data_IF_888690046923
#
_entry.id   IF_888690046923
#
_cell.length_a   1.000
_cell.length_b   1.000
_cell.length_c   1.000
_cell.angle_alpha   90.00
_cell.angle_beta   90.00
_cell.angle_gamma   90.00
#
_symmetry.space_group_name_H-M   'P 1'
#
loop_
_entity.id
_entity.type
_entity.pdbx_description
1 polymer ?
#
# COMPACT_ATOMS: atom_id res chain seq x y z
N UNK A 1 -5.16 -7.15 -15.95
CA UNK A 1 -5.22 -6.52 -14.79
C UNK A 1 -7.10 -5.99 -14.35
N UNK A 2 -7.74 -6.13 -15.69
CA UNK A 2 -9.67 -5.52 -15.49
C UNK A 2 -10.38 -6.89 -14.15
N UNK A 3 -9.65 -7.81 -14.21
CA UNK A 3 -10.28 -9.15 -13.47
C UNK A 3 -10.31 -8.54 -11.82
N UNK A 4 -8.88 -7.98 -11.72
CA UNK A 4 -8.81 -7.97 -10.03
C UNK A 4 -9.51 -7.11 -9.50
N UNK A 5 -9.83 -5.82 -10.32
CA UNK A 5 -11.01 -4.53 -10.03
C UNK A 5 -12.42 -5.25 -10.05
N UNK A 6 -12.72 -6.08 -10.55
CA UNK A 6 -14.24 -6.48 -10.68
C UNK A 6 -14.84 -6.29 -9.66
N UNK A 7 -16.09 -5.60 -9.81
CA UNK A 7 -17.08 -5.91 -8.16
C UNK A 7 -17.10 -6.64 -7.39
N UNK A 8 -17.42 -8.13 -8.06
CA UNK A 8 -17.46 -9.64 -7.55
C UNK A 8 -15.91 -10.08 -6.66
N UNK A 9 -15.18 -9.45 -7.08
CA UNK A 9 -13.90 -9.55 -6.37
C UNK A 9 -13.46 -8.54 -5.25
N UNK A 10 -14.09 -7.32 -5.53
CA UNK A 10 -14.42 -6.27 -4.20
C UNK A 10 -15.12 -6.92 -3.21
N UNK A 11 -15.90 -7.65 -3.40
CA UNK A 11 -17.50 -8.13 -2.42
C UNK A 11 -16.20 -9.23 -1.80
N UNK A 12 -15.53 -10.12 -2.32
CA UNK A 12 -14.78 -10.79 -1.23
C UNK A 12 -14.13 -10.46 -0.26
N UNK A 13 -13.44 -9.06 -0.66
CA UNK A 13 -12.69 -8.14 -0.15
C UNK A 13 -13.25 -7.51 1.46
N UNK A 14 -14.41 -7.30 1.23
CA UNK A 14 -15.34 -6.81 1.57
C UNK A 14 -15.20 -7.11 3.73
N UNK A 15 -15.21 -8.32 4.05
CA UNK A 15 -14.78 -8.82 5.12
C UNK A 15 -13.64 -7.49 5.74
N UNK A 16 -12.69 -7.53 5.31
CA UNK A 16 -11.33 -6.63 5.25
C UNK A 16 -11.96 -5.10 5.47
N UNK A 17 -12.80 -4.67 4.73
CA UNK A 17 -12.88 -3.23 4.72
C UNK A 17 -13.75 -3.35 6.15
N UNK A 18 -14.66 -4.23 6.48
CA UNK A 18 -15.87 -4.21 7.78
C UNK A 18 -14.93 -4.07 8.50
N UNK A 19 -14.00 -4.98 8.72
CA UNK A 19 -12.93 -4.72 10.47
C UNK A 19 -12.61 -3.76 10.50
N UNK A 20 -12.35 -2.72 9.48
CA UNK A 20 -11.33 -1.38 9.51
C UNK A 20 -12.65 -0.68 9.96
N UNK A 21 -13.72 -0.36 9.15
CA UNK A 21 -14.69 0.48 9.30
C UNK A 21 -15.46 0.06 10.62
N UNK A 22 -15.34 -0.76 11.76
CA UNK A 22 -15.92 -1.32 12.84
C UNK A 22 -14.41 -0.36 13.52
N UNK A 23 -13.62 -0.47 13.70
CA UNK A 23 -12.53 0.24 14.49
C UNK A 23 -12.59 1.91 14.16
N UNK A 24 -12.99 2.28 13.39
CA UNK A 24 -13.58 3.44 12.49
C UNK A 24 -14.64 4.21 13.62
N UNK A 25 -15.90 3.18 13.46
CA UNK A 25 -16.97 3.78 14.25
C UNK A 25 -16.80 3.77 15.67
N UNK A 26 -15.95 2.73 16.31
CA UNK A 26 -16.06 2.54 17.84
C UNK A 26 -14.99 3.97 18.08
N UNK A 27 -14.30 4.41 17.34
CA UNK A 27 -13.22 5.42 17.85
C UNK A 27 -14.41 6.61 17.65
N UNK A 28 -15.11 6.92 17.05
CA UNK A 28 -16.40 7.92 16.46
C UNK A 28 -17.14 7.82 17.74
N UNK A 29 -17.68 6.85 17.79
CA UNK A 29 -18.50 6.22 19.36
C UNK A 29 -18.31 6.78 20.47
N UNK A 30 -16.75 6.35 20.75
CA UNK A 30 -16.13 6.52 21.99
C UNK A 30 -15.89 8.50 21.62
N UNK A 31 -15.37 9.07 21.18
CA UNK A 31 -15.25 10.31 21.14
C UNK A 31 -16.07 11.09 21.45
N UNK A 32 -17.38 11.01 20.60
CA UNK A 32 -18.78 11.23 20.66
C UNK A 32 -19.67 11.46 21.94
N UNK A 33 -19.30 10.08 23.00
CA UNK A 33 -19.68 9.66 24.21
C UNK A 33 -18.74 10.58 25.63
N UNK A 34 -17.65 10.85 25.12
CA UNK A 34 -16.78 11.67 26.40
C UNK A 34 -17.01 12.82 25.70
N UNK A 35 -17.85 13.72 24.48
CA UNK A 35 -17.62 14.88 24.08
C UNK A 35 -16.50 15.51 23.83
N UNK A 36 -15.57 14.96 23.29
CA UNK A 36 -14.21 15.40 22.81
C UNK A 36 -14.25 15.86 21.47
N UNK A 37 -13.19 16.73 21.11
CA UNK A 37 -13.20 17.18 19.79
C UNK A 37 -12.28 16.05 18.88
N UNK A 38 -13.04 15.38 17.89
CA UNK A 38 -12.50 14.22 17.05
C UNK A 38 -12.15 15.07 16.03
N UNK A 39 -10.74 14.84 15.29
CA UNK A 39 -10.03 15.16 14.20
C UNK A 39 -10.78 13.66 12.80
N UNK A 40 -12.09 14.32 12.27
CA UNK A 40 -12.41 13.20 11.36
C UNK A 40 -11.43 12.61 10.06
N UNK A 41 -10.97 13.64 9.83
CA UNK A 41 -9.77 14.19 8.33
C UNK A 41 -8.02 12.82 8.87
N UNK A 42 -7.69 13.13 10.36
CA UNK A 42 -6.84 12.20 11.01
C UNK A 42 -7.14 10.76 10.55
N UNK A 43 -8.63 10.62 11.04
CA UNK A 43 -9.24 9.38 11.60
C UNK A 43 -9.24 8.69 10.24
N UNK A 44 -9.96 9.47 9.09
CA UNK A 44 -10.23 8.93 7.77
C UNK A 44 -8.94 8.37 7.22
N UNK A 45 -7.75 9.15 7.40
CA UNK A 45 -6.54 9.09 6.57
C UNK A 45 -6.29 7.78 7.22
N UNK A 46 -6.08 7.23 8.41
CA UNK A 46 -5.75 6.26 9.39
C UNK A 46 -5.84 4.79 8.84
N UNK A 47 -7.88 4.85 8.42
CA UNK A 47 -8.67 3.82 8.08
C UNK A 47 -8.29 3.60 6.65
N UNK A 48 -7.94 5.02 5.53
CA UNK A 48 -7.51 4.61 4.26
C UNK A 48 -6.02 3.60 4.06
N UNK A 49 -4.61 4.06 4.80
CA UNK A 49 -3.70 3.32 5.22
C UNK A 49 -3.75 2.29 5.63
N UNK A 50 -5.38 1.82 6.78
CA UNK A 50 -5.01 0.30 7.09
C UNK A 50 -5.86 -0.30 6.32
N UNK A 51 -6.68 0.33 5.48
CA UNK A 51 -7.33 -0.55 3.98
C UNK A 51 -6.38 -0.74 2.63
N UNK A 52 -5.77 0.08 2.72
CA UNK A 52 -4.54 0.00 1.71
C UNK A 52 -3.59 -1.32 2.41
N UNK A 53 -3.47 -1.23 3.59
CA UNK A 53 -2.45 -1.98 4.16
C UNK A 53 -3.19 -3.67 3.55
N UNK A 54 -4.02 -3.87 4.36
CA UNK A 54 -5.03 -5.14 3.94
C UNK A 54 -5.19 -5.47 2.72
N UNK A 55 -5.96 -4.48 1.22
CA UNK A 55 -6.19 -5.12 0.36
C UNK A 55 -5.10 -5.47 -0.94
N UNK A 56 -4.19 -4.44 -0.44
CA UNK A 56 -2.67 -4.16 -1.72
C UNK A 56 -1.41 -5.01 -0.77
N UNK A 57 -0.93 -5.28 0.37
CA UNK A 57 0.01 -5.94 1.11
C UNK A 57 -0.47 -6.91 1.43
N UNK A 58 -1.26 -7.80 1.64
CA UNK A 58 -1.78 -8.59 2.85
C UNK A 58 -1.91 -8.29 4.11
N UNK A 59 -1.99 -7.06 4.59
CA UNK A 59 -1.25 -6.45 6.08
C UNK A 59 -2.22 -5.73 6.38
N UNK A 60 -2.09 -5.39 7.65
CA UNK A 60 -2.71 -3.91 8.14
C UNK A 60 -1.39 -3.41 9.13
N UNK A 61 -1.32 -1.98 8.55
CA UNK A 61 -0.52 -1.33 9.41
C UNK A 61 -0.85 -1.22 10.62
N UNK A 62 -1.76 -1.28 11.44
CA UNK A 62 -2.46 -1.09 12.62
C UNK A 62 -2.37 0.41 13.60
N UNK A 63 -2.43 1.52 11.71
CA UNK A 63 -2.52 2.78 12.41
C UNK A 63 -3.59 3.39 13.49
N UNK A 64 -4.47 2.97 12.97
CA UNK A 64 -5.83 3.30 13.43
C UNK A 64 -6.12 2.69 14.50
N UNK A 65 -5.53 1.75 15.56
CA UNK A 65 -5.84 1.64 16.56
C UNK A 65 -4.66 1.71 17.38
N UNK A 66 -3.06 1.96 17.10
CA UNK A 66 -2.46 2.65 17.53
C UNK A 66 -2.43 3.92 18.40
N UNK A 67 -3.05 4.64 16.63
CA UNK A 67 -3.07 6.13 17.03
C UNK A 67 -1.68 6.69 16.38
N UNK A 68 -0.69 5.79 15.61
CA UNK A 68 0.67 6.17 15.79
C UNK A 68 1.18 6.44 13.96
N UNK A 69 1.35 7.71 13.86
CA UNK A 69 1.91 8.26 12.55
C UNK A 69 2.68 7.47 12.17
N UNK A 70 3.66 7.85 12.95
CA UNK A 70 5.10 6.29 12.45
C UNK A 70 5.02 5.48 11.89
N UNK A 71 3.81 4.70 11.79
CA UNK A 71 3.55 3.48 11.36
C UNK A 71 2.95 3.39 9.69
N UNK A 72 2.35 5.20 9.28
CA UNK A 72 2.50 5.02 8.23
C UNK A 72 3.48 5.26 7.09
N UNK A 73 3.34 4.18 6.15
CA UNK A 73 4.49 4.19 4.99
C UNK A 73 4.68 5.76 4.53
N UNK A 74 6.03 5.87 4.00
CA UNK A 74 6.38 7.59 3.63
C UNK A 74 5.53 7.97 1.97
N UNK A 75 4.30 7.52 1.92
CA UNK A 75 3.63 7.81 0.60
C UNK A 75 3.73 9.40 -0.07
N UNK A 76 3.72 10.10 0.98
CA UNK A 76 3.52 11.36 0.67
C UNK A 76 5.10 11.71 0.15
N UNK A 77 6.31 11.25 0.70
CA UNK A 77 7.51 11.60 -0.13
C UNK A 77 7.78 10.81 -1.37
N UNK A 78 7.16 9.79 -1.22
CA UNK A 78 7.28 9.10 -2.83
C UNK A 78 6.55 9.21 -3.80
N UNK A 79 5.25 10.07 -3.34
CA UNK A 79 4.28 10.49 -4.18
C UNK A 79 4.70 11.86 -4.67
N UNK A 80 5.46 12.91 -3.76
CA UNK A 80 5.67 14.00 -3.92
C UNK A 80 7.22 14.05 -5.18
N UNK A 81 8.26 13.00 -4.35
CA UNK A 81 9.17 12.87 -5.68
C UNK A 81 8.55 12.60 -6.92
N UNK A 82 7.55 11.78 -7.03
CA UNK A 82 6.92 11.41 -8.20
C UNK A 82 6.19 12.77 -9.14
N UNK A 83 5.61 13.31 -8.40
CA UNK A 83 5.47 14.90 -8.63
C UNK A 83 6.56 15.64 -9.41
N UNK A 84 7.41 15.94 -8.39
CA UNK A 84 9.07 16.52 -8.97
C UNK A 84 9.51 15.99 -10.42
N UNK A 85 9.06 14.94 -10.00
CA UNK A 85 10.30 13.83 -11.39
C UNK A 85 9.46 14.15 -12.29
N UNK A 86 8.12 14.21 -12.50
CA UNK A 86 6.76 14.12 -13.69
C UNK A 86 6.47 15.52 -14.16
N UNK A 87 7.07 16.41 -13.36
CA UNK A 87 6.43 18.12 -13.45
C UNK A 87 8.01 18.35 -14.18
N UNK A 88 8.82 17.63 -14.80
CA UNK A 88 10.45 18.12 -15.58
C UNK A 88 11.14 16.76 -15.64
N UNK A 89 10.37 15.93 -16.51
CA UNK A 89 10.93 14.77 -16.75
C UNK A 89 12.48 15.25 -17.69
N UNK A 90 12.42 15.84 -18.98
CA UNK A 90 13.50 16.01 -19.40
C UNK A 90 14.96 16.63 -18.47
N UNK A 91 14.34 17.53 -17.16
CA UNK A 91 15.61 17.78 -16.44
C UNK A 91 16.21 16.48 -15.25
N UNK A 92 15.02 15.39 -15.33
CA UNK A 92 14.92 14.79 -14.40
C UNK A 92 15.44 13.37 -15.10
N UNK A 93 15.49 13.49 -16.49
CA UNK A 93 16.59 12.72 -16.99
C UNK A 93 17.63 12.72 -17.05
N UNK A 94 18.25 14.28 -17.41
CA UNK A 94 19.75 14.43 -17.60
C UNK A 94 20.27 14.69 -16.31
N UNK A 95 19.76 14.99 -14.67
CA UNK A 95 20.16 15.35 -13.63
C UNK A 95 20.17 14.01 -12.73
N UNK A 96 19.22 12.89 -13.55
CA UNK A 96 18.79 11.24 -12.42
C UNK A 96 20.06 10.94 -11.62
N UNK A 97 21.15 11.17 -12.00
CA UNK A 97 22.68 10.20 -11.90
C UNK A 97 22.88 11.16 -10.59
N UNK A 98 22.74 12.19 -10.59
CA UNK A 98 23.49 13.49 -9.50
C UNK A 98 22.41 13.97 -8.59
N UNK A 99 21.08 13.51 -8.69
CA UNK A 99 19.91 14.14 -7.98
C UNK A 99 20.06 13.73 -6.45
N UNK A 100 20.44 12.20 -6.11
CA UNK A 100 20.29 11.39 -4.90
C UNK A 100 21.51 12.12 -3.90
N UNK A 101 22.95 12.42 -4.62
CA UNK A 101 23.84 13.25 -4.39
C UNK A 101 24.11 14.78 -3.73
N UNK A 102 22.88 15.28 -4.40
CA UNK A 102 22.59 16.51 -3.83
C UNK A 102 23.07 16.83 -2.22
N UNK A 103 23.22 18.02 -1.89
CA UNK A 103 23.30 17.97 -0.51
C UNK A 103 22.04 19.16 0.30
N UNK A 104 21.02 18.80 -0.17
CA UNK A 104 19.77 19.51 0.17
C UNK A 104 18.50 17.80 0.90
N UNK A 105 18.63 18.33 2.02
CA UNK A 105 17.43 17.31 3.31
C UNK A 105 16.71 17.11 2.85
N UNK A 106 15.51 17.89 2.10
CA UNK A 106 14.58 17.91 1.70
C UNK A 106 14.63 16.36 0.52
N UNK A 107 15.62 16.24 -0.61
CA UNK A 107 15.86 15.51 -1.72
C UNK A 107 16.03 14.41 -0.82
N UNK A 108 16.83 14.51 0.25
CA UNK A 108 17.66 12.93 0.69
C UNK A 108 16.09 12.15 1.36
N UNK A 109 15.28 13.08 2.13
CA UNK A 109 14.10 12.96 2.56
C UNK A 109 13.06 12.35 1.75
N UNK A 110 12.77 12.63 0.14
CA UNK A 110 12.38 12.30 -0.43
C UNK A 110 12.70 10.93 -1.17
N UNK A 111 13.85 11.10 -1.39
CA UNK A 111 14.38 9.21 -1.73
C UNK A 111 14.36 8.63 -1.05
N UNK A 112 14.66 8.65 0.40
CA UNK A 112 14.57 7.75 1.30
C UNK A 112 13.10 7.52 1.38
N UNK A 113 12.03 8.25 1.33
CA UNK A 113 10.57 7.90 1.35
C UNK A 113 10.19 6.75 0.22
N UNK A 114 10.65 7.13 -1.32
CA UNK A 114 10.76 6.41 -2.33
C UNK A 114 11.52 5.33 -1.86
N UNK A 115 12.36 5.51 -1.35
CA UNK A 115 13.04 3.62 -0.82
C UNK A 115 12.79 2.74 -0.27
N UNK A 116 11.80 3.48 0.86
CA UNK A 116 11.10 2.51 2.14
C UNK A 116 10.10 2.19 1.28
N UNK A 117 9.27 3.40 0.39
CA UNK A 117 7.93 2.27 -0.20
C UNK A 117 8.50 1.21 -1.16
N UNK A 118 9.22 1.38 -1.91
CA UNK A 118 10.01 0.06 -2.93
C UNK A 118 10.73 -1.24 -1.43
N UNK A 119 11.02 -0.84 -0.79
CA UNK A 119 11.30 -2.15 0.22
C UNK A 119 9.84 -2.69 0.53
N UNK A 120 9.56 -2.03 1.33
CA UNK A 120 7.36 -2.18 1.45
C UNK A 120 6.88 -3.17 0.52
N UNK A 121 7.06 -2.47 -0.49
CA UNK A 121 6.38 -3.44 -1.38
C UNK A 121 7.12 -4.85 -2.07
N UNK A 122 8.68 -4.82 -2.13
CA UNK A 122 9.54 -5.83 -2.66
C UNK A 122 8.87 -7.19 -1.05
N UNK A 123 9.00 -6.42 0.15
CA UNK A 123 9.27 -7.84 1.42
C UNK A 123 7.63 -7.97 1.34
N UNK A 124 6.71 -7.08 0.90
CA UNK A 124 5.15 -7.89 1.26
C UNK A 124 4.94 -8.83 0.11
N UNK A 125 5.81 -8.33 -1.31
CA UNK A 125 5.52 -9.28 -2.31
C UNK A 125 6.21 -11.08 -1.97
N UNK A 126 7.71 -10.74 -1.51
CA UNK A 126 8.25 -11.86 -1.01
C UNK A 126 8.08 -12.74 0.36
N UNK A 127 6.82 -12.02 0.80
CA UNK A 127 6.00 -12.60 1.91
C UNK A 127 4.71 -13.68 1.47
N UNK A 128 4.26 -12.55 0.83
CA UNK A 128 3.14 -13.65 0.17
C UNK A 128 3.80 -15.03 -0.85
N UNK A 129 4.81 -14.86 -1.74
CA UNK A 129 5.23 -15.86 -2.15
C UNK A 129 5.94 -16.51 -1.27
N UNK A 130 6.16 -16.56 -0.50
CA UNK A 130 6.85 -17.78 1.05
C UNK A 130 5.65 -18.34 1.31
N UNK A 131 4.85 -17.40 1.77
CA UNK A 131 3.55 -18.39 2.39
C UNK A 131 2.76 -18.66 1.67
N UNK A 132 2.65 -18.61 0.23
CA UNK A 132 1.90 -19.43 -0.91
C UNK A 132 2.72 -21.01 -1.24
N UNK A 133 3.94 -20.55 -1.09
CA UNK A 133 5.04 -21.73 -1.17
C UNK A 133 5.35 -22.88 -0.39
N UNK A 134 5.59 -22.24 1.04
CA UNK A 134 5.39 -23.37 2.26
C UNK A 134 4.17 -24.14 2.43
N UNK A 135 3.12 -24.20 1.63
CA UNK A 135 1.86 -24.84 2.14
C UNK A 135 1.27 -24.25 3.60
N UNK A 136 1.03 -23.14 3.96
CA UNK A 136 0.79 -22.76 4.72
C UNK A 136 0.66 -23.26 6.05
N UNK A 137 1.04 -23.92 7.35
CA UNK A 137 0.46 -24.28 8.07
C UNK A 137 -0.31 -23.43 8.99
N UNK A 138 -0.58 -22.20 8.46
CA UNK A 138 -2.30 -21.58 9.15
C UNK A 138 -3.64 -21.87 7.60
N UNK A 139 -4.22 -22.33 7.76
CA UNK A 139 -5.55 -22.26 6.87
C UNK A 139 -5.74 -20.90 6.21
N UNK A 140 -5.58 -20.13 7.24
CA UNK A 140 -6.62 -18.75 7.18
C UNK A 140 -5.42 -17.63 6.16
N UNK A 141 -4.05 -18.03 6.16
CA UNK A 141 -3.23 -17.21 4.99
C UNK A 141 -3.39 -17.85 3.39
N UNK A 142 -3.57 -18.97 3.46
CA UNK A 142 -3.43 -19.31 1.92
C UNK A 142 -5.07 -19.04 1.51
N UNK A 143 -6.08 -18.97 1.84
CA UNK A 143 -7.29 -18.57 1.36
C UNK A 143 -7.80 -16.63 1.33
N UNK A 144 -6.63 -16.38 1.57
CA UNK A 144 -6.32 -14.71 1.86
C UNK A 144 -7.08 -14.07 -0.07
N UNK A 145 -8.34 -13.87 -0.10
CA UNK A 145 -8.05 -13.00 -1.65
C UNK A 145 -7.76 -11.47 -1.07
N UNK A 146 -6.81 -11.41 -1.87
CA UNK A 146 -6.55 -9.64 -1.80
C UNK A 146 -5.57 -9.44 -3.42
N UNK A 147 -5.43 -8.15 -3.45
CA UNK A 147 -4.94 -7.69 -4.90
C UNK A 147 -3.70 -8.51 -5.19
N UNK A 148 -2.67 -8.27 -4.05
CA UNK A 148 -1.44 -9.13 -4.80
C UNK A 148 -1.54 -10.53 -4.76
N UNK A 149 -2.24 -11.13 -3.81
CA UNK A 149 -2.41 -12.82 -4.15
C UNK A 149 -3.02 -12.96 -5.41
N UNK A 150 -3.96 -11.75 -5.80
CA UNK A 150 -4.41 -12.37 -7.48
C UNK A 150 -3.97 -12.08 -8.39
N UNK A 151 -2.97 -10.83 -8.20
CA UNK A 151 -1.86 -10.49 -9.33
C UNK A 151 -1.11 -11.94 -8.72
N UNK A 152 -0.38 -12.60 -8.24
CA UNK A 152 0.60 -13.54 -8.25
C UNK A 152 -0.06 -14.73 -9.23
N UNK A 153 -1.47 -14.94 -8.86
CA UNK A 153 -2.09 -16.01 -9.56
C UNK A 153 -2.46 -15.39 -10.89
N UNK A 154 -2.32 -14.42 -11.51
CA UNK A 154 -2.85 -14.07 -12.76
C UNK A 154 -1.98 -14.82 -13.82
N UNK A 155 -2.54 -14.83 -14.60
CA UNK A 155 -1.98 -15.36 -16.50
C UNK A 155 -2.17 -14.53 -17.31
N UNK A 156 -1.29 -14.09 -18.38
CA UNK A 156 -0.99 -13.41 -19.58
C UNK A 156 -2.28 -14.39 -20.74
N UNK A 157 -3.09 -13.69 -20.87
CA UNK A 157 -4.22 -14.30 -21.65
C UNK A 157 -4.00 -15.05 -22.94
N UNK A 158 -3.03 -14.33 -23.31
CA UNK A 158 -2.68 -15.47 -24.54
C UNK A 158 -1.39 -15.88 -24.73
N UNK A 159 -0.71 -15.80 -23.92
CA UNK A 159 0.78 -16.43 -23.61
C UNK A 159 0.71 -17.43 -22.48
N UNK A 160 -0.31 -17.01 -21.65
CA UNK A 160 0.00 -18.14 -20.55
C UNK A 160 0.69 -17.79 -19.30
N UNK A 161 1.77 -16.82 -19.52
CA UNK A 161 2.60 -16.46 -18.47
C UNK A 161 2.39 -15.94 -17.69
N UNK A 162 3.07 -15.84 -16.06
CA UNK A 162 2.35 -15.67 -15.11
C UNK A 162 3.53 -14.13 -14.86
N UNK A 163 3.24 -13.36 -14.17
CA UNK A 163 4.19 -12.00 -13.69
C UNK A 163 5.30 -12.39 -13.35
N UNK A 164 6.47 -12.08 -13.44
CA UNK A 164 7.62 -12.51 -12.76
C UNK A 164 7.43 -11.67 -11.55
N UNK A 165 8.31 -11.86 -10.44
CA UNK A 165 8.71 -11.45 -9.15
C UNK A 165 9.03 -10.04 -9.27
N UNK A 166 9.98 -9.66 -10.14
CA UNK A 166 10.17 -8.18 -10.73
C UNK A 166 8.55 -6.99 -10.78
N UNK A 167 8.34 -7.78 -11.78
CA UNK A 167 6.76 -7.40 -12.42
C UNK A 167 5.70 -7.21 -10.99
N UNK A 168 5.37 -8.49 -10.03
CA UNK A 168 4.76 -8.32 -9.34
C UNK A 168 5.54 -6.91 -8.09
N UNK A 169 6.48 -6.90 -7.56
CA UNK A 169 7.29 -5.75 -7.30
C UNK A 169 6.87 -4.12 -7.66
N UNK A 170 6.67 -4.53 -9.12
CA UNK A 170 6.99 -2.64 -9.40
C UNK A 170 4.98 -2.93 -9.43
N UNK A 171 4.00 -3.65 -9.51
CA UNK A 171 2.94 -3.52 -9.52
C UNK A 171 2.81 -2.98 -8.04
N UNK A 172 2.76 -3.70 -7.06
CA UNK A 172 2.74 -3.79 -5.54
C UNK A 172 3.74 -2.38 -5.30
N UNK A 173 4.45 -1.79 -5.95
CA UNK A 173 5.03 -0.30 -5.89
C UNK A 173 4.48 0.62 -6.20
N UNK A 174 3.45 0.57 -7.38
CA UNK A 174 2.34 0.93 -8.15
C UNK A 174 1.00 1.55 -6.87
N UNK A 175 0.81 1.01 -6.53
CA UNK A 175 -0.28 0.96 -5.17
C UNK A 175 -0.10 2.21 -4.43
N UNK A 176 1.55 2.30 -3.96
CA UNK A 176 1.44 3.42 -2.95
C UNK A 176 1.26 4.98 -3.92
N UNK A 177 1.21 5.03 -4.54
CA UNK A 177 0.61 6.31 -5.85
C UNK A 177 -0.81 6.38 -5.96
N UNK A 178 -1.82 5.28 -5.70
CA UNK A 178 -3.38 5.62 -5.46
C UNK A 178 -4.16 6.00 -4.16
N UNK A 179 -2.68 6.34 -2.81
CA UNK A 179 -2.96 6.66 -1.96
C UNK A 179 -3.78 7.89 -1.90
N UNK A 180 -4.79 8.28 -1.88
CA UNK A 180 -5.57 9.62 -1.39
C UNK A 180 -4.33 10.78 -0.59
N UNK A 181 -3.83 11.94 -0.88
CA UNK A 181 -3.05 12.79 0.24
C UNK A 181 -4.06 13.90 0.59
#
# INVERSE_FOLDING_TARGET
MSHSFSLSYIKEMEEYLDLNIRILKDKIRYHSEIGEVFDLKKALHYYMIDVLGELAFSRSFGVQEADDESRIPPVIEHSLLAAVTGAWPTMTMTLKRWLPYMPHAGLRRLFAGRKACADLASSSVQRRLRDLNDGGSSVGVQNRKDILTNLIKAKHPETGERLTQTDLETEAFGFMYCTPI
#
